data_IF_635310792465
#
_entry.id   IF_635310792465
#
_cell.length_a   1.000
_cell.length_b   1.000
_cell.length_c   1.000
_cell.angle_alpha   90.00
_cell.angle_beta   90.00
_cell.angle_gamma   90.00
#
_symmetry.space_group_name_H-M   'P 1'
#
loop_
_entity.id
_entity.type
_entity.pdbx_description
1 polymer ?
#
# COMPACT_ATOMS: atom_id res chain seq x y z
N UNK A 1 3.99 31.01 23.25
CA UNK A 1 3.51 31.39 22.08
C UNK A 1 4.41 31.30 21.25
N UNK A 2 4.51 30.11 20.25
CA UNK A 2 5.24 29.91 18.95
C UNK A 2 3.89 29.82 18.25
N UNK A 3 4.30 30.66 16.91
CA UNK A 3 3.20 30.15 15.49
C UNK A 3 3.26 28.96 15.06
N UNK A 4 1.96 27.73 15.01
CA UNK A 4 1.32 27.06 14.26
C UNK A 4 2.03 26.98 12.46
N UNK A 5 2.77 27.89 12.03
CA UNK A 5 3.31 28.34 10.82
C UNK A 5 4.47 27.15 10.22
N UNK A 6 5.12 26.73 10.76
CA UNK A 6 6.83 26.11 10.87
C UNK A 6 6.70 24.92 10.72
N UNK A 7 5.63 23.63 11.28
CA UNK A 7 5.41 22.85 11.70
C UNK A 7 4.57 22.40 10.33
N UNK A 8 4.14 22.39 9.23
CA UNK A 8 3.33 22.38 8.24
C UNK A 8 4.54 22.20 7.23
N UNK A 9 5.67 23.21 7.08
CA UNK A 9 6.33 23.46 6.11
C UNK A 9 7.23 22.18 5.97
N UNK A 10 8.41 21.42 7.44
CA UNK A 10 8.84 20.61 7.28
C UNK A 10 8.58 19.00 6.97
N UNK A 11 7.15 19.07 7.06
CA UNK A 11 6.54 18.17 6.22
C UNK A 11 6.31 17.58 5.27
N UNK A 12 6.61 18.43 4.44
CA UNK A 12 6.68 18.44 2.74
C UNK A 12 7.68 18.62 1.77
N UNK A 13 8.87 18.94 2.52
CA UNK A 13 10.47 18.27 2.33
C UNK A 13 10.88 16.82 2.15
N UNK A 14 10.71 16.60 3.15
CA UNK A 14 10.57 15.08 3.42
C UNK A 14 10.06 13.99 2.82
N UNK A 15 8.90 14.54 1.53
CA UNK A 15 8.47 13.28 0.45
C UNK A 15 9.12 13.29 -0.73
N UNK A 16 10.50 14.30 -0.50
CA UNK A 16 11.12 14.19 -1.53
C UNK A 16 12.28 13.11 -1.66
N UNK A 17 12.76 12.69 -0.97
CA UNK A 17 13.72 11.75 -0.82
C UNK A 17 13.36 10.11 -0.70
N UNK A 18 12.55 9.72 -1.58
CA UNK A 18 12.19 8.10 -2.21
C UNK A 18 13.33 7.56 -2.92
N UNK A 19 14.36 7.16 -2.12
CA UNK A 19 15.40 6.08 -3.10
C UNK A 19 15.27 6.00 -4.45
N UNK A 20 15.66 5.80 -5.60
CA UNK A 20 15.28 5.06 -7.18
C UNK A 20 14.71 4.02 -6.58
N UNK A 21 15.90 3.05 -5.49
CA UNK A 21 15.86 1.52 -5.77
C UNK A 21 14.43 1.12 -4.71
N UNK A 22 13.95 2.27 -4.46
CA UNK A 22 12.50 1.57 -3.63
C UNK A 22 11.10 1.82 -4.82
N UNK A 23 11.16 2.09 -5.57
CA UNK A 23 10.14 2.32 -7.24
C UNK A 23 10.31 0.73 -7.45
N UNK A 24 11.67 0.82 -8.02
CA UNK A 24 11.65 -0.69 -8.29
C UNK A 24 11.51 -1.50 -8.27
N UNK A 25 11.69 -1.91 -6.49
CA UNK A 25 11.66 -3.02 -5.85
C UNK A 25 9.83 -3.60 -5.42
N UNK A 26 9.13 -2.04 -5.58
CA UNK A 26 7.55 -2.19 -5.46
C UNK A 26 7.02 -2.43 -6.67
N UNK A 27 7.76 -2.24 -8.11
CA UNK A 27 7.24 -2.01 -9.52
C UNK A 27 7.37 -3.96 -9.71
N UNK A 28 8.77 -4.19 -9.50
CA UNK A 28 9.20 -5.60 -10.01
C UNK A 28 8.39 -7.00 -9.87
N UNK A 29 7.11 -6.48 -8.64
CA UNK A 29 6.61 -7.68 -8.31
C UNK A 29 4.73 -7.96 -8.64
N UNK A 30 4.58 -6.59 -9.38
CA UNK A 30 3.42 -7.05 -10.36
C UNK A 30 3.33 -7.40 -11.37
N UNK A 31 4.12 -7.84 -12.00
CA UNK A 31 4.11 -8.25 -13.72
C UNK A 31 4.95 -9.66 -13.86
N UNK A 32 4.39 -10.58 -12.98
CA UNK A 32 4.91 -12.12 -13.28
C UNK A 32 5.44 -12.17 -14.67
N UNK A 33 6.48 -12.45 -15.07
CA UNK A 33 6.93 -12.79 -16.27
C UNK A 33 7.63 -14.58 -15.84
N UNK A 34 7.27 -15.62 -16.19
CA UNK A 34 7.91 -16.99 -15.87
C UNK A 34 7.49 -18.28 -15.46
N UNK A 35 6.47 -18.97 -16.26
CA UNK A 35 6.87 -20.69 -16.05
C UNK A 35 5.63 -20.83 -14.57
N UNK A 36 4.89 -21.80 -15.35
CA UNK A 36 3.94 -22.95 -14.98
C UNK A 36 4.15 -23.29 -13.65
N UNK A 37 3.09 -23.28 -12.72
CA UNK A 37 3.01 -24.24 -11.85
C UNK A 37 3.05 -24.05 -10.32
N UNK A 38 1.50 -23.71 -9.66
CA UNK A 38 1.08 -24.18 -8.27
C UNK A 38 1.94 -22.69 -6.95
N UNK A 39 0.67 -22.50 -6.39
CA UNK A 39 0.32 -21.96 -5.11
C UNK A 39 0.56 -19.93 -5.20
N UNK A 40 -0.31 -19.93 -4.89
CA UNK A 40 -1.04 -18.08 -4.95
C UNK A 40 -0.31 -18.06 -3.51
N UNK A 41 0.54 -17.06 -3.21
CA UNK A 41 1.24 -16.98 -2.16
C UNK A 41 1.35 -14.98 -2.14
N UNK A 42 0.92 -14.12 -1.83
CA UNK A 42 0.76 -12.93 -2.60
C UNK A 42 1.56 -12.84 -0.52
N UNK A 43 2.65 -11.64 -0.08
CA UNK A 43 3.74 -11.26 0.89
C UNK A 43 3.93 -9.49 0.02
N UNK A 44 3.73 -8.77 0.98
CA UNK A 44 4.36 -7.90 1.35
C UNK A 44 4.38 -7.77 2.83
N UNK A 45 5.86 -6.69 2.84
CA UNK A 45 6.79 -6.62 4.06
C UNK A 45 6.87 -4.68 4.49
N UNK A 46 6.22 -4.29 5.55
CA UNK A 46 6.63 -3.15 6.29
C UNK A 46 8.12 -3.80 6.64
N UNK A 47 9.15 -2.60 6.22
CA UNK A 47 10.52 -2.54 6.77
C UNK A 47 10.99 -1.44 7.69
N UNK A 48 10.62 -1.59 9.07
CA UNK A 48 10.83 -0.66 10.05
C UNK A 48 12.56 -0.96 9.85
N UNK A 49 12.74 0.18 10.22
CA UNK A 49 14.52 0.45 10.64
C UNK A 49 14.47 1.15 12.31
N UNK A 50 15.20 0.07 12.82
CA UNK A 50 15.29 -0.53 14.28
C UNK A 50 17.29 0.35 14.11
N UNK A 51 16.85 1.05 15.54
CA UNK A 51 18.00 1.82 16.37
C UNK A 51 17.61 1.57 17.86
N UNK A 52 18.23 0.94 18.83
CA UNK A 52 19.07 1.40 20.04
C UNK A 52 17.94 1.01 21.24
N UNK A 53 18.48 -0.18 21.80
CA UNK A 53 18.88 -0.53 22.92
C UNK A 53 17.37 -0.03 24.41
N UNK A 54 17.45 -1.45 25.08
CA UNK A 54 16.04 -1.49 25.71
C UNK A 54 16.22 -1.38 26.94
N UNK A 55 14.96 -1.19 27.81
CA UNK A 55 15.33 -2.46 29.05
C UNK A 55 13.86 -2.58 29.62
N UNK A 56 13.89 -4.04 30.09
CA UNK A 56 12.49 -4.34 31.13
C UNK A 56 12.43 -3.88 31.62
N UNK A 57 10.99 -3.60 32.39
CA UNK A 57 10.43 -3.28 33.80
C UNK A 57 9.22 -4.12 33.56
N UNK A 58 9.21 -5.61 33.92
CA UNK A 58 8.56 -6.16 34.58
C UNK A 58 9.18 -6.07 36.09
N UNK A 59 8.35 -5.62 37.22
CA UNK A 59 8.73 -5.78 38.73
C UNK A 59 8.73 -4.69 38.71
N UNK A 60 7.64 -3.75 39.19
CA UNK A 60 7.46 -2.87 40.42
C UNK A 60 5.78 -2.83 40.94
N UNK A 61 6.30 -4.12 41.81
CA UNK A 61 5.36 -4.47 43.03
C UNK A 61 3.97 -5.16 42.67
N UNK A 62 3.92 -6.31 43.28
CA UNK A 62 2.86 -7.25 43.78
C UNK A 62 2.80 -7.30 45.13
N UNK A 63 1.88 -7.14 45.94
CA UNK A 63 0.96 -7.12 47.82
C UNK A 63 1.50 -5.91 48.20
N UNK A 64 0.36 -5.96 49.03
CA UNK A 64 -0.95 -6.34 49.82
C UNK A 64 -1.37 -5.55 49.84
N UNK A 65 -2.98 -6.32 50.14
CA UNK A 65 -4.04 -6.03 50.87
C UNK A 65 -5.11 -5.41 51.01
N UNK A 66 -6.34 -5.28 51.18
CA UNK A 66 -7.78 -5.01 51.84
C UNK A 66 -8.72 -4.28 51.84
N UNK A 67 -9.34 -4.83 50.78
CA UNK A 67 -10.98 -4.47 51.21
C UNK A 67 -11.75 -3.22 50.59
N UNK A 68 -12.93 -3.55 49.74
CA UNK A 68 -14.31 -2.43 49.74
C UNK A 68 -15.02 -2.76 48.80
N UNK A 69 -15.76 -3.46 48.87
CA UNK A 69 -17.38 -3.39 48.28
C UNK A 69 -17.40 -2.44 46.77
N UNK A 70 -17.47 -2.94 46.06
CA UNK A 70 -18.64 -2.77 44.41
C UNK A 70 -20.39 -2.85 45.21
N UNK A 71 -20.92 -1.88 44.33
CA UNK A 71 -22.20 -2.52 44.13
C UNK A 71 -23.07 -1.28 43.12
N UNK A 72 -22.66 -1.57 42.01
CA UNK A 72 -24.09 -1.18 40.80
C UNK A 72 -25.15 -2.47 40.87
N UNK A 73 -26.26 -1.78 40.35
CA UNK A 73 -27.62 -2.25 40.03
C UNK A 73 -28.77 -1.44 38.81
N UNK A 74 -28.26 -2.45 37.88
CA UNK A 74 -29.32 -2.37 36.58
C UNK A 74 -30.26 -3.07 36.95
N UNK A 75 -31.34 -2.58 36.83
CA UNK A 75 -32.80 -3.12 36.97
C UNK A 75 -33.50 -3.88 35.79
N UNK A 76 -33.55 -5.15 36.07
CA UNK A 76 -34.51 -5.80 35.30
C UNK A 76 -35.36 -6.55 36.11
N UNK A 77 -36.97 -6.68 35.51
CA UNK A 77 -38.42 -7.25 36.25
C UNK A 77 -38.17 -8.37 35.62
N UNK A 78 -38.59 -9.88 36.20
CA UNK A 78 -40.02 -9.81 37.07
C UNK A 78 -40.26 -11.32 37.86
N UNK A 79 -41.39 -11.98 37.93
CA UNK A 79 -42.46 -11.90 38.09
C UNK A 79 -43.01 -12.20 39.41
N UNK A 80 -44.61 -11.84 39.91
CA UNK A 80 -45.47 -12.35 40.65
C UNK A 80 -46.37 -13.88 40.70
N UNK A 81 -45.82 -14.48 41.73
CA UNK A 81 -46.46 -15.95 42.31
C UNK A 81 -47.19 -15.99 43.25
N UNK A 82 -48.65 -16.25 42.71
CA UNK A 82 -49.33 -16.59 44.11
C UNK A 82 -48.93 -17.72 44.81
N UNK A 83 -49.51 -17.44 46.18
CA UNK A 83 -49.85 -18.66 46.75
C UNK A 83 -50.74 -18.65 47.70
N UNK A 84 -52.13 -18.87 48.35
CA UNK A 84 -52.75 -19.10 49.38
C UNK A 84 -51.97 -20.55 50.14
N UNK A 85 -52.06 -20.73 51.53
CA UNK A 85 -53.36 -21.84 51.50
C UNK A 85 -54.33 -21.56 53.13
N UNK A 86 -55.06 -22.81 52.86
CA UNK A 86 -56.23 -22.77 53.83
C UNK A 86 -55.42 -23.08 55.60
N UNK A 87 -56.72 -23.09 56.11
CA UNK A 87 -57.40 -23.80 57.16
C UNK A 87 -57.83 -23.11 58.58
N UNK A 88 -59.26 -23.21 58.58
CA UNK A 88 -60.31 -23.64 59.46
C UNK A 88 -60.10 -23.44 60.71
N UNK A 89 -60.76 -22.53 61.38
CA UNK A 89 -60.83 -22.81 63.11
C UNK A 89 -62.18 -22.66 63.85
N UNK A 90 -61.99 -23.75 64.33
CA UNK A 90 -63.32 -24.07 65.05
C UNK A 90 -63.64 -23.27 66.53
N UNK A 91 -65.00 -22.62 66.73
CA UNK A 91 -65.42 -22.14 68.05
C UNK A 91 -65.49 -23.27 69.43
N UNK A 92 -65.16 -22.27 70.60
CA UNK A 92 -65.97 -22.63 71.54
C UNK A 92 -66.33 -21.18 72.07
N UNK A 93 -67.64 -20.79 72.69
CA UNK A 93 -68.25 -19.84 73.63
C UNK A 93 -67.70 -19.93 74.78
N UNK A 94 -68.06 -18.43 75.04
CA UNK A 94 -68.58 -18.16 76.77
C UNK A 94 -68.77 -16.98 77.17
N UNK A 95 -69.11 -16.25 77.38
CA UNK A 95 -69.31 -15.62 78.64
C UNK A 95 -69.40 -13.78 78.88
N UNK A 96 -70.10 -12.93 77.77
CA UNK A 96 -70.05 -11.52 78.51
C UNK A 96 -69.26 -11.01 79.65
N UNK A 97 -68.75 -10.18 79.04
CA UNK A 97 -68.35 -8.89 79.92
C UNK A 97 -68.63 -7.70 79.16
N UNK A 98 -69.14 -7.17 80.30
CA UNK A 98 -69.16 -5.35 79.88
C UNK A 98 -68.39 -4.68 78.96
N UNK A 99 -68.65 -3.98 78.40
CA UNK A 99 -68.43 -2.55 77.76
C UNK A 99 -67.61 -1.75 78.36
N UNK A 100 -65.98 -0.98 77.57
CA UNK A 100 -65.25 -0.33 77.44
C UNK A 100 -64.03 -0.67 76.92
N UNK A 101 -63.23 -1.06 76.15
CA UNK A 101 -62.04 -1.10 75.39
C UNK A 101 -61.70 -0.40 74.21
N UNK A 102 -63.14 0.09 73.95
CA UNK A 102 -63.09 0.96 72.46
C UNK A 102 -62.29 2.07 71.83
N UNK A 103 -61.92 2.66 73.09
CA UNK A 103 -60.93 3.90 73.03
C UNK A 103 -59.59 3.80 72.81
N UNK A 104 -59.00 2.75 72.99
CA UNK A 104 -57.46 2.02 73.14
C UNK A 104 -57.31 1.41 71.55
N UNK A 105 -57.98 1.02 70.92
CA UNK A 105 -58.28 0.67 69.86
C UNK A 105 -58.40 1.46 68.46
N UNK A 106 -58.72 2.84 69.06
CA UNK A 106 -59.37 3.82 68.35
C UNK A 106 -58.19 4.56 68.11
N UNK A 107 -56.98 5.17 69.27
CA UNK A 107 -55.69 5.80 69.27
C UNK A 107 -55.18 5.17 68.85
N UNK A 108 -55.10 3.91 68.67
CA UNK A 108 -53.78 3.02 67.74
C UNK A 108 -54.20 3.31 66.30
N UNK A 109 -55.49 3.21 65.94
CA UNK A 109 -55.84 3.39 63.87
C UNK A 109 -55.77 4.79 63.52
N UNK A 110 -55.78 6.12 64.73
CA UNK A 110 -55.58 7.16 64.42
C UNK A 110 -53.89 7.72 64.34
N UNK A 111 -53.26 7.32 65.40
CA UNK A 111 -51.77 6.73 65.18
C UNK A 111 -51.05 6.12 63.83
N UNK A 112 -51.63 4.91 63.48
CA UNK A 112 -51.55 4.10 62.08
C UNK A 112 -51.53 5.14 60.81
N UNK A 113 -53.06 5.80 60.85
CA UNK A 113 -53.78 6.64 60.24
C UNK A 113 -52.67 7.82 59.90
N UNK A 114 -51.70 8.47 61.31
CA UNK A 114 -51.04 10.00 61.13
C UNK A 114 -49.51 9.32 60.21
N UNK A 115 -49.35 7.76 60.88
CA UNK A 115 -48.10 7.65 60.31
C UNK A 115 -48.37 7.39 58.96
N UNK A 116 -49.20 6.66 58.09
CA UNK A 116 -49.46 6.44 56.98
C UNK A 116 -49.64 7.61 56.09
N UNK A 117 -50.31 8.87 56.47
CA UNK A 117 -50.54 9.79 56.04
C UNK A 117 -48.84 10.77 56.09
N UNK A 118 -47.83 10.76 56.74
CA UNK A 118 -47.04 11.15 56.83
C UNK A 118 -45.78 10.35 55.97
N UNK A 119 -45.70 8.73 55.63
CA UNK A 119 -45.14 8.41 54.86
C UNK A 119 -45.56 8.20 53.22
N UNK A 120 -47.25 8.48 52.95
CA UNK A 120 -47.24 9.36 51.84
C UNK A 120 -47.14 10.45 51.47
N UNK A 121 -46.92 11.15 52.27
CA UNK A 121 -46.67 12.83 52.03
C UNK A 121 -44.92 12.89 51.62
N UNK A 122 -44.36 11.60 52.46
CA UNK A 122 -42.37 11.64 52.33
C UNK A 122 -42.78 10.73 50.61
N UNK A 123 -43.43 9.66 50.03
CA UNK A 123 -43.93 9.34 48.42
C UNK A 123 -44.09 10.15 47.73
N UNK A 124 -45.07 10.99 47.98
CA UNK A 124 -45.68 12.59 47.06
C UNK A 124 -43.99 13.53 47.12
N UNK A 125 -43.61 13.93 48.10
CA UNK A 125 -42.33 14.45 47.79
C UNK A 125 -41.15 14.13 47.09
N UNK A 126 -41.28 12.49 47.20
CA UNK A 126 -40.03 12.04 46.67
C UNK A 126 -40.08 11.88 45.64
N UNK A 127 -41.67 11.33 44.77
CA UNK A 127 -42.25 11.24 43.63
C UNK A 127 -41.96 12.54 43.15
N UNK A 128 -42.22 13.77 43.71
CA UNK A 128 -41.91 15.15 43.01
C UNK A 128 -40.78 15.58 42.69
N UNK A 129 -39.81 15.29 43.60
CA UNK A 129 -38.08 15.38 43.28
C UNK A 129 -37.52 14.10 42.27
N UNK A 130 -38.33 12.62 41.80
CA UNK A 130 -37.63 12.53 40.83
C UNK A 130 -38.57 12.79 39.75
N UNK A 131 -39.55 13.50 39.52
CA UNK A 131 -40.14 14.21 38.34
C UNK A 131 -39.21 15.38 37.78
N UNK A 132 -38.91 15.60 38.84
CA UNK A 132 -38.05 17.34 38.83
C UNK A 132 -36.91 16.70 37.87
N UNK A 133 -36.14 15.54 38.51
CA UNK A 133 -34.45 15.24 37.62
C UNK A 133 -34.90 14.33 36.63
N UNK A 134 -36.29 13.62 36.84
CA UNK A 134 -36.34 13.27 35.04
C UNK A 134 -36.70 13.93 33.99
N UNK A 135 -37.22 15.61 34.28
CA UNK A 135 -37.55 16.79 33.30
C UNK A 135 -35.82 17.21 33.17
N UNK A 136 -35.14 17.29 34.21
CA UNK A 136 -33.82 17.99 34.12
C UNK A 136 -32.60 16.50 32.97
N UNK A 137 -33.05 15.53 33.25
CA UNK A 137 -32.53 14.24 32.33
C UNK A 137 -32.89 14.38 31.18
N UNK A 138 -33.95 14.67 30.70
CA UNK A 138 -34.64 14.62 29.88
C UNK A 138 -33.86 16.13 28.69
N UNK A 139 -33.97 17.37 29.53
CA UNK A 139 -33.40 18.21 28.92
C UNK A 139 -31.87 18.23 28.76
N UNK A 140 -31.53 17.56 28.76
CA UNK A 140 -30.00 16.77 29.39
C UNK A 140 -29.48 16.18 27.87
N UNK A 141 -30.39 15.23 27.86
CA UNK A 141 -30.27 14.23 27.01
C UNK A 141 -30.69 15.23 25.36
N UNK A 142 -31.68 15.97 25.18
CA UNK A 142 -32.28 16.98 24.20
C UNK A 142 -30.91 17.76 23.74
N UNK A 143 -30.55 18.43 24.79
CA UNK A 143 -28.88 19.03 24.51
C UNK A 143 -28.17 18.57 24.07
N UNK A 144 -27.75 17.20 24.90
CA UNK A 144 -26.64 16.18 23.88
C UNK A 144 -26.62 15.94 22.73
N UNK A 145 -28.39 15.65 21.97
CA UNK A 145 -28.45 15.37 20.98
C UNK A 145 -28.46 16.30 20.02
N UNK A 146 -28.84 17.45 20.62
CA UNK A 146 -28.18 18.52 18.99
C UNK A 146 -27.02 19.09 18.89
N UNK A 147 -26.02 18.56 20.36
CA UNK A 147 -25.16 18.96 20.51
C UNK A 147 -24.51 17.75 19.65
N UNK A 148 -24.40 16.34 19.18
CA UNK A 148 -24.17 15.43 18.64
C UNK A 148 -24.70 15.88 17.40
N UNK A 149 -25.76 16.64 16.80
CA UNK A 149 -26.14 16.56 15.38
C UNK A 149 -25.01 17.63 14.45
N UNK A 150 -24.89 18.78 15.56
CA UNK A 150 -23.92 19.96 15.07
C UNK A 150 -22.54 19.28 14.84
N UNK A 151 -22.40 18.46 15.85
CA UNK A 151 -20.59 17.79 15.17
C UNK A 151 -21.29 16.64 13.46
N UNK A 152 -22.43 16.30 13.79
CA UNK A 152 -22.36 15.19 12.34
C UNK A 152 -22.32 16.15 10.92
N UNK A 153 -23.36 17.51 11.36
CA UNK A 153 -23.05 18.28 10.20
C UNK A 153 -21.31 18.86 9.84
N UNK A 154 -20.84 18.81 10.93
CA UNK A 154 -19.63 19.67 10.71
C UNK A 154 -18.84 18.52 9.89
N UNK A 155 -18.86 17.49 10.57
CA UNK A 155 -17.99 16.21 10.36
C UNK A 155 -18.39 15.83 8.65
N UNK A 156 -19.90 15.63 7.98
CA UNK A 156 -19.75 15.91 6.85
C UNK A 156 -19.71 16.77 6.26
N UNK A 157 -19.61 18.14 6.54
CA UNK A 157 -19.39 19.29 5.51
C UNK A 157 -17.53 18.99 5.86
N UNK A 158 -16.80 18.65 6.58
CA UNK A 158 -15.24 18.02 6.53
C UNK A 158 -15.29 17.30 5.54
N UNK A 159 -15.72 15.44 5.40
CA UNK A 159 -15.49 14.42 4.77
C UNK A 159 -16.32 15.04 3.02
N UNK A 160 -17.02 15.83 2.73
CA UNK A 160 -17.15 16.15 1.61
C UNK A 160 -16.13 16.98 0.86
N UNK A 161 -15.54 18.33 1.82
CA UNK A 161 -14.31 18.66 1.37
C UNK A 161 -13.15 18.00 1.27
N UNK A 162 -12.96 17.12 2.07
CA UNK A 162 -11.99 16.04 1.75
C UNK A 162 -11.72 14.99 0.56
N UNK A 163 -13.23 15.27 0.20
CA UNK A 163 -13.29 14.21 -0.74
C UNK A 163 -13.13 14.73 -2.41
N UNK A 164 -14.19 16.22 -2.36
CA UNK A 164 -13.32 16.74 -3.55
C UNK A 164 -12.01 17.34 -3.81
N UNK A 165 -11.00 17.64 -2.80
CA UNK A 165 -10.10 17.65 -2.85
C UNK A 165 -8.57 16.46 -3.31
N UNK A 166 -9.47 15.28 -2.70
CA UNK A 166 -8.88 13.76 -3.20
C UNK A 166 -8.86 13.57 -4.48
N UNK A 167 -10.52 14.03 -5.01
CA UNK A 167 -10.65 13.91 -6.49
C UNK A 167 -10.01 14.72 -7.62
N UNK A 168 -9.61 15.53 -6.93
CA UNK A 168 -8.90 17.26 -7.35
C UNK A 168 -7.97 16.62 -7.81
N UNK A 169 -6.98 16.33 -6.32
CA UNK A 169 -5.61 15.55 -6.55
C UNK A 169 -5.57 14.60 -7.56
N UNK A 170 -5.92 13.83 -7.61
CA UNK A 170 -5.99 12.39 -8.02
C UNK A 170 -6.10 12.70 -9.64
N UNK A 171 -7.12 13.90 -10.22
CA UNK A 171 -7.07 14.06 -11.38
C UNK A 171 -5.66 14.45 -11.70
N UNK A 172 -5.03 16.05 -10.86
CA UNK A 172 -4.25 16.47 -11.13
C UNK A 172 -2.86 15.46 -11.70
N UNK A 173 -2.55 14.00 -10.63
CA UNK A 173 -1.97 13.61 -10.83
C UNK A 173 -2.16 12.56 -12.64
N UNK A 174 -3.33 12.16 -12.29
CA UNK A 174 -3.83 11.59 -13.62
C UNK A 174 -3.15 12.67 -15.03
N UNK A 175 -3.41 13.48 -15.28
CA UNK A 175 -2.79 14.65 -15.96
C UNK A 175 -1.23 14.40 -16.40
N UNK A 176 -0.64 14.70 -15.09
CA UNK A 176 1.12 14.66 -14.92
C UNK A 176 1.62 13.31 -15.26
N UNK A 177 0.54 12.43 -15.05
CA UNK A 177 1.32 10.99 -15.51
C UNK A 177 1.16 10.84 -16.91
N UNK A 178 -0.03 11.18 -17.67
CA UNK A 178 -0.49 11.09 -18.92
C UNK A 178 0.40 12.41 -19.85
N UNK A 179 1.11 13.14 -19.27
CA UNK A 179 1.92 14.01 -20.09
C UNK A 179 3.62 13.12 -19.71
N UNK A 180 3.97 12.78 -18.49
CA UNK A 180 5.06 12.01 -18.52
C UNK A 180 4.66 10.47 -19.59
N UNK A 181 3.66 9.79 -19.72
CA UNK A 181 3.99 8.87 -20.48
C UNK A 181 4.05 8.98 -22.28
N UNK A 182 3.62 10.89 -22.70
CA UNK A 182 3.68 11.04 -23.96
C UNK A 182 5.09 11.78 -24.09
N UNK A 183 5.99 12.67 -22.94
CA UNK A 183 7.48 12.24 -23.01
C UNK A 183 7.90 11.07 -23.24
N UNK A 184 7.80 10.25 -21.98
CA UNK A 184 8.68 8.55 -22.46
C UNK A 184 8.54 7.70 -23.93
N UNK A 185 7.14 8.51 -24.22
CA UNK A 185 7.07 7.68 -25.75
C UNK A 185 7.49 7.88 -26.74
N UNK A 186 8.11 9.53 -26.63
CA UNK A 186 9.17 9.92 -27.44
C UNK A 186 10.84 9.25 -27.23
N UNK A 187 11.21 9.44 -26.23
CA UNK A 187 12.29 9.44 -25.27
C UNK A 187 12.35 7.75 -25.53
N UNK A 188 11.47 6.40 -24.82
CA UNK A 188 12.02 5.41 -25.18
C UNK A 188 11.04 4.45 -25.77
N UNK A 189 10.42 4.91 -26.62
CA UNK A 189 9.15 4.08 -27.59
C UNK A 189 7.90 4.19 -27.25
N UNK A 190 7.33 3.09 -28.76
CA UNK A 190 5.70 2.89 -28.09
C UNK A 190 5.28 1.91 -28.72
N UNK A 191 4.15 1.50 -28.53
CA UNK A 191 3.65 -0.12 -29.63
C UNK A 191 3.01 0.51 -31.06
N UNK A 192 3.27 -0.10 -32.13
CA UNK A 192 2.85 0.16 -33.11
C UNK A 192 2.69 -0.69 -33.72
N UNK A 193 1.11 -1.10 -34.29
CA UNK A 193 0.80 -1.66 -34.79
C UNK A 193 0.79 -2.57 -36.35
N UNK A 194 1.42 -3.47 -36.63
CA UNK A 194 1.87 -4.21 -38.00
C UNK A 194 1.03 -5.19 -38.36
N UNK A 195 1.02 -5.29 -39.81
CA UNK A 195 -0.12 -6.29 -40.02
C UNK A 195 0.93 -7.63 -40.54
N UNK A 196 0.38 -8.24 -39.76
CA UNK A 196 1.18 -9.46 -40.55
C UNK A 196 0.06 -10.12 -41.05
N UNK A 197 0.36 -10.51 -42.15
CA UNK A 197 -0.86 -10.97 -43.28
C UNK A 197 -2.13 -10.97 -43.23
N UNK A 198 -3.24 -11.78 -41.98
CA UNK A 198 -4.66 -11.51 -41.89
C UNK A 198 -4.39 -11.11 -40.54
N UNK A 199 -3.41 -10.89 -39.62
CA UNK A 199 -3.42 -10.72 -38.50
C UNK A 199 -2.95 -9.13 -38.25
N UNK A 200 -2.98 -8.26 -37.09
CA UNK A 200 -2.29 -7.39 -36.68
C UNK A 200 -1.10 -7.58 -34.95
N UNK A 201 -0.59 -7.33 -35.00
CA UNK A 201 0.36 -7.65 -33.89
C UNK A 201 0.91 -6.31 -33.76
N UNK A 202 0.61 -5.99 -32.13
CA UNK A 202 1.77 -4.86 -31.39
C UNK A 202 3.76 -5.06 -31.20
N UNK A 203 3.85 -4.56 -32.14
CA UNK A 203 5.31 -4.13 -31.82
C UNK A 203 6.03 -3.06 -31.35
N UNK A 204 6.51 -3.28 -30.61
CA UNK A 204 7.62 -2.17 -30.09
C UNK A 204 8.80 -1.47 -31.02
N UNK A 205 8.30 -0.34 -30.73
CA UNK A 205 9.70 1.12 -31.45
C UNK A 205 10.31 1.99 -30.72
N UNK A 206 11.40 1.50 -31.05
CA UNK A 206 12.60 2.72 -30.52
C UNK A 206 12.42 3.71 -30.43
N UNK A 207 12.49 4.65 -29.47
CA UNK A 207 12.66 6.30 -29.23
C UNK A 207 14.37 6.55 -29.12
N UNK A 208 14.35 7.94 -29.06
CA UNK A 208 15.19 8.57 -29.24
C UNK A 208 16.53 8.12 -28.40
N UNK A 209 16.24 7.81 -27.20
CA UNK A 209 17.22 7.66 -26.14
C UNK A 209 18.13 6.41 -26.44
N UNK A 210 17.57 5.00 -27.12
CA UNK A 210 18.15 3.68 -27.59
C UNK A 210 18.70 4.11 -28.29
N UNK A 211 17.97 4.55 -29.67
CA UNK A 211 18.32 4.75 -30.95
C UNK A 211 19.64 5.91 -30.94
N UNK A 212 20.10 6.43 -29.96
CA UNK A 212 21.23 7.24 -29.69
C UNK A 212 22.07 6.52 -28.97
N UNK A 213 21.68 5.41 -28.20
CA UNK A 213 23.03 4.33 -27.42
C UNK A 213 23.19 3.61 -28.40
N UNK A 214 22.58 2.84 -29.53
CA UNK A 214 22.89 1.67 -31.07
C UNK A 214 24.18 3.24 -31.75
N UNK A 215 23.75 4.38 -31.73
CA UNK A 215 24.42 4.71 -32.70
C UNK A 215 26.06 5.22 -32.18
N UNK A 216 25.69 4.91 -31.04
CA UNK A 216 27.15 5.13 -29.49
C UNK A 216 28.22 4.16 -29.78
N UNK A 217 27.33 2.97 -29.75
CA UNK A 217 27.78 1.41 -29.54
C UNK A 217 28.05 1.27 -31.08
N UNK A 218 27.64 1.74 -32.15
CA UNK A 218 28.43 1.75 -33.50
C UNK A 218 29.40 2.31 -33.49
N UNK A 219 29.75 3.40 -33.11
CA UNK A 219 31.22 4.48 -33.46
C UNK A 219 31.92 3.98 -32.49
N UNK A 220 31.74 3.75 -31.14
CA UNK A 220 32.61 2.65 -30.17
C UNK A 220 33.20 1.15 -30.99
N UNK A 221 32.41 0.90 -31.87
CA UNK A 221 32.87 -0.25 -32.01
C UNK A 221 33.57 -0.56 -33.27
N UNK A 222 33.16 0.76 -34.47
CA UNK A 222 33.75 0.89 -35.69
C UNK A 222 35.59 1.48 -35.62
N UNK A 223 35.30 2.28 -34.14
CA UNK A 223 36.65 2.69 -33.67
C UNK A 223 37.62 1.62 -32.88
N UNK A 224 37.32 0.50 -32.60
CA UNK A 224 37.59 -0.36 -31.81
C UNK A 224 38.30 -1.61 -33.06
N UNK A 225 37.03 -1.88 -34.06
CA UNK A 225 37.94 -2.74 -35.28
C UNK A 225 39.01 -1.55 -35.82
N UNK A 226 39.45 -0.18 -36.00
CA UNK A 226 39.72 0.48 -36.54
C UNK A 226 41.33 0.07 -35.96
N UNK A 227 41.65 0.04 -34.81
CA UNK A 227 42.33 0.16 -33.48
C UNK A 227 43.05 -0.94 -34.21
N UNK A 228 41.90 -2.45 -33.80
CA UNK A 228 42.61 -3.80 -34.41
C UNK A 228 43.27 -4.17 -35.74
N UNK A 229 42.69 -3.18 -36.52
CA UNK A 229 43.47 -3.71 -37.55
C UNK A 229 44.55 -2.38 -37.79
N UNK A 230 44.78 -1.66 -37.32
CA UNK A 230 45.94 -1.00 -37.23
C UNK A 230 47.06 -1.64 -36.48
N UNK A 231 46.61 -2.17 -35.36
CA UNK A 231 47.70 -3.16 -34.68
C UNK A 231 47.71 -4.45 -35.66
N UNK A 232 47.41 -5.12 -36.08
CA UNK A 232 47.37 -6.09 -36.97
C UNK A 232 48.70 -5.59 -37.84
N UNK A 233 48.62 -4.23 -38.57
CA UNK A 233 49.61 -4.17 -39.46
C UNK A 233 50.82 -3.70 -38.64
N UNK A 234 50.84 -3.26 -38.00
CA UNK A 234 51.86 -2.92 -36.94
C UNK A 234 52.84 -3.83 -36.40
N UNK A 235 52.16 -5.41 -36.02
CA UNK A 235 52.47 -6.66 -36.03
C UNK A 235 53.39 -6.91 -36.97
N UNK A 236 52.83 -6.68 -38.12
CA UNK A 236 53.64 -6.94 -39.61
C UNK A 236 54.91 -6.15 -39.55
N UNK A 237 55.16 -5.36 -39.20
CA UNK A 237 55.95 -4.25 -39.17
C UNK A 237 57.09 -4.06 -37.86
N UNK A 238 56.83 -5.35 -36.83
CA UNK A 238 57.71 -5.84 -36.06
C UNK A 238 59.20 -6.02 -36.33
N UNK A 239 60.16 -4.96 -35.51
CA UNK A 239 61.72 -4.84 -35.67
C UNK A 239 62.13 -6.00 -35.42
N UNK A 240 63.08 -7.27 -35.80
CA UNK A 240 64.29 -8.23 -35.59
C UNK A 240 64.59 -7.70 -33.84
N UNK A 241 64.25 -9.12 -32.94
CA UNK A 241 64.92 -8.76 -31.68
C UNK A 241 66.54 -8.73 -32.16
N UNK A 242 67.52 -7.98 -31.54
CA UNK A 242 68.52 -7.64 -31.43
C UNK A 242 68.81 -8.75 -30.37
N UNK A 243 68.63 -10.03 -29.59
CA UNK A 243 68.93 -10.70 -28.79
C UNK A 243 69.32 -12.25 -29.06
N UNK A 244 69.19 -12.72 -30.67
CA UNK A 244 69.85 -13.91 -30.95
C UNK A 244 71.50 -13.76 -31.73
N UNK A 245 72.40 -13.94 -30.65
CA UNK A 245 73.93 -14.39 -31.26
C UNK A 245 73.31 -14.93 -32.94
N UNK A 246 74.14 -14.42 -33.64
CA UNK A 246 74.18 -14.91 -35.14
C UNK A 246 75.27 -16.70 -35.16
N UNK A 247 75.32 -17.62 -35.62
CA UNK A 247 76.04 -18.77 -35.65
C UNK A 247 76.88 -17.98 -37.26
N UNK A 248 78.84 -18.26 -36.82
CA UNK A 248 79.34 -17.63 -37.94
C UNK A 248 79.75 -18.25 -39.28
N UNK A 249 79.15 -17.31 -40.49
CA UNK A 249 79.79 -17.42 -41.50
C UNK A 249 79.83 -18.88 -42.89
N UNK A 250 79.40 -18.07 -43.70
CA UNK A 250 80.59 -18.10 -45.35
C UNK A 250 79.60 -17.43 -46.11
N UNK A 251 80.27 -16.18 -46.63
CA UNK A 251 80.28 -15.87 -48.31
C UNK A 251 78.97 -15.53 -49.03
N UNK A 252 79.44 -14.59 -50.13
CA UNK A 252 77.92 -13.94 -50.82
C UNK A 252 78.26 -14.50 -52.05
N UNK A 253 76.41 -14.20 -52.67
CA UNK A 253 76.63 -14.06 -54.07
C UNK A 253 75.60 -13.51 -54.76
N UNK A 254 75.69 -12.47 -55.74
CA UNK A 254 75.04 -11.05 -56.01
C UNK A 254 74.29 -12.30 -57.31
N UNK A 255 72.83 -11.64 -56.61
CA UNK A 255 72.11 -11.52 -57.97
C UNK A 255 70.83 -10.86 -57.81
N UNK A 256 70.89 -9.04 -58.56
CA UNK A 256 70.04 -8.39 -58.55
C UNK A 256 68.32 -8.94 -58.97
N UNK A 257 67.56 -8.65 -58.51
CA UNK A 257 66.26 -8.48 -58.94
C UNK A 257 65.67 -7.49 -58.82
N UNK A 258 65.17 -6.36 -59.30
CA UNK A 258 64.84 -5.30 -59.58
C UNK A 258 63.34 -5.06 -59.12
N UNK A 259 62.55 -4.86 -58.53
CA UNK A 259 61.01 -5.10 -57.69
C UNK A 259 60.81 -3.86 -56.91
N UNK A 260 60.11 -2.70 -57.53
CA UNK A 260 59.80 -1.90 -57.11
C UNK A 260 59.58 -1.69 -55.25
N UNK A 261 60.05 -0.71 -55.31
CA UNK A 261 59.85 0.27 -53.79
C UNK A 261 58.49 0.32 -53.20
N UNK A 262 57.57 -0.13 -52.61
CA UNK A 262 57.09 0.19 -51.32
C UNK A 262 58.03 0.26 -50.02
N UNK A 263 58.96 1.56 -49.91
CA UNK A 263 59.55 1.38 -48.45
C UNK A 263 59.03 1.24 -47.47
N UNK A 264 58.86 -0.27 -46.67
CA UNK A 264 58.24 -0.52 -45.71
C UNK A 264 59.49 0.04 -44.71
N UNK A 265 59.11 1.65 -44.19
CA UNK A 265 59.79 1.92 -42.97
C UNK A 265 59.65 1.00 -42.45
N UNK A 266 60.96 0.09 -41.62
CA UNK A 266 60.82 -0.50 -41.04
C UNK A 266 61.21 0.25 -39.31
N UNK A 267 60.40 0.49 -38.46
CA UNK A 267 59.71 1.33 -37.77
C UNK A 267 60.88 1.05 -36.11
N UNK A 268 61.49 1.96 -35.49
CA UNK A 268 62.25 2.00 -34.79
C UNK A 268 61.94 0.81 -33.64
N UNK A 269 63.05 0.70 -32.78
CA UNK A 269 62.32 -0.61 -31.59
C UNK A 269 61.58 0.24 -30.75
N UNK A 270 62.20 1.86 -30.21
CA UNK A 270 61.44 2.41 -29.72
C UNK A 270 59.63 2.56 -29.75
N UNK A 271 60.03 3.57 -31.02
CA UNK A 271 58.86 4.12 -32.14
C UNK A 271 57.71 2.42 -31.92
N UNK A 272 58.07 1.02 -32.46
CA UNK A 272 57.40 0.61 -32.39
C UNK A 272 56.58 0.07 -31.21
N UNK A 273 57.18 -0.10 -29.70
CA UNK A 273 56.78 0.47 -28.20
C UNK A 273 55.87 0.95 -28.05
N UNK A 274 56.18 2.53 -28.39
CA UNK A 274 55.14 3.61 -28.31
C UNK A 274 53.67 3.19 -28.83
N UNK A 275 53.75 2.88 -30.28
CA UNK A 275 52.81 2.62 -31.21
C UNK A 275 51.82 1.54 -30.15
N UNK A 276 52.76 0.61 -29.79
CA UNK A 276 51.67 -0.64 -29.48
C UNK A 276 51.14 -0.05 -28.02
N UNK A 277 51.84 0.94 -27.04
CA UNK A 277 51.12 1.31 -26.25
C UNK A 277 50.42 2.20 -26.11
N UNK A 278 50.51 2.80 -27.56
CA UNK A 278 49.38 3.87 -27.62
C UNK A 278 48.16 3.15 -27.83
N UNK A 279 48.17 2.24 -28.69
CA UNK A 279 46.91 1.38 -29.55
C UNK A 279 46.53 0.66 -27.90
N UNK A 280 47.45 -0.09 -27.31
CA UNK A 280 46.32 -0.91 -26.03
C UNK A 280 46.05 -0.04 -24.81
N UNK A 281 46.58 1.77 -24.56
CA UNK A 281 45.46 2.74 -23.71
C UNK A 281 44.51 2.82 -24.87
N UNK A 282 44.23 3.28 -26.30
CA UNK A 282 43.08 3.47 -26.57
C UNK A 282 41.99 2.55 -26.48
N UNK A 283 42.53 1.05 -26.58
CA UNK A 283 41.79 -0.29 -26.81
C UNK A 283 40.97 -0.12 -24.95
N UNK A 284 42.13 -0.16 -24.40
CA UNK A 284 41.73 -0.11 -22.83
C UNK A 284 40.19 1.22 -22.64
N UNK A 285 40.18 2.33 -23.32
CA UNK A 285 39.49 3.45 -23.44
C UNK A 285 38.50 2.89 -24.03
N UNK A 286 38.21 2.44 -25.32
CA UNK A 286 37.50 1.83 -25.98
C UNK A 286 36.39 0.77 -24.56
N UNK A 287 37.04 0.20 -24.34
CA UNK A 287 36.78 -0.85 -23.42
C UNK A 287 35.79 -0.29 -22.05
N UNK A 288 36.19 0.84 -21.71
CA UNK A 288 35.27 1.08 -20.30
C UNK A 288 34.36 2.01 -21.68
N UNK A 289 34.58 2.69 -22.19
CA UNK A 289 32.91 3.63 -23.08
C UNK A 289 32.26 2.74 -23.70
N UNK A 290 32.78 1.02 -23.59
CA UNK A 290 31.45 0.07 -24.53
C UNK A 290 30.66 -0.87 -23.03
N UNK A 291 31.46 -0.43 -21.92
CA UNK A 291 31.05 -0.78 -20.13
C UNK A 291 30.17 0.30 -19.97
N UNK A 292 30.75 1.45 -20.35
CA UNK A 292 29.54 2.04 -19.73
C UNK A 292 28.28 2.71 -20.45
N UNK A 293 28.53 2.44 -22.10
CA UNK A 293 27.25 2.23 -22.49
C UNK A 293 26.39 0.96 -22.52
N UNK A 294 26.98 0.00 -22.58
CA UNK A 294 26.07 -1.61 -21.47
C UNK A 294 25.23 -1.07 -20.33
N UNK A 295 25.81 -0.40 -19.26
CA UNK A 295 25.30 -0.15 -18.15
C UNK A 295 24.38 1.31 -18.44
N UNK A 296 24.11 2.13 -19.45
CA UNK A 296 23.32 3.06 -19.65
C UNK A 296 22.18 2.23 -20.32
N UNK A 297 22.69 1.26 -21.36
CA UNK A 297 21.42 0.58 -22.31
C UNK A 297 20.70 -0.23 -21.09
N UNK A 298 21.43 -0.74 -19.68
CA UNK A 298 20.04 -1.87 -19.05
C UNK A 298 19.36 -0.63 -18.04
N UNK A 299 20.09 0.39 -17.53
CA UNK A 299 19.19 1.54 -17.04
C UNK A 299 18.19 2.35 -18.23
N UNK A 300 18.39 2.42 -19.37
CA UNK A 300 17.53 2.73 -20.43
C UNK A 300 16.41 1.58 -20.31
N UNK A 301 16.55 0.05 -20.38
CA UNK A 301 16.04 -1.11 -20.09
C UNK A 301 14.86 -0.81 -19.28
N UNK A 302 15.39 -1.21 -18.02
CA UNK A 302 14.89 -0.65 -16.54
C UNK A 302 13.75 0.12 -16.49
N UNK A 303 14.13 1.79 -17.09
CA UNK A 303 12.97 2.50 -17.28
C UNK A 303 12.05 2.43 -18.01
N UNK A 304 12.36 1.92 -19.81
CA UNK A 304 11.51 1.25 -20.72
C UNK A 304 10.31 0.13 -20.25
N UNK A 305 10.47 -0.76 -19.23
CA UNK A 305 9.76 -1.51 -19.06
C UNK A 305 8.83 -1.56 -17.88
N UNK A 306 9.35 -0.09 -16.92
CA UNK A 306 8.41 0.83 -16.19
C UNK A 306 7.45 1.55 -16.92
N UNK A 307 7.80 2.58 -18.11
CA UNK A 307 7.08 2.98 -19.15
C UNK A 307 5.42 1.79 -19.52
N UNK A 308 6.36 1.02 -20.22
CA UNK A 308 5.59 -0.17 -20.46
C UNK A 308 4.52 -0.71 -19.70
N UNK A 309 4.49 -1.12 -18.25
CA UNK A 309 3.46 -1.14 -17.52
C UNK A 309 2.75 -0.26 -17.22
N UNK A 310 3.22 1.32 -16.99
CA UNK A 310 2.58 2.63 -17.53
C UNK A 310 1.05 2.23 -18.18
N UNK A 311 2.02 2.58 -19.35
CA UNK A 311 1.22 2.38 -20.45
C UNK A 311 -0.50 1.30 -20.67
N UNK A 312 0.43 0.18 -19.95
CA UNK A 312 -0.51 -0.64 -19.32
C UNK A 312 -1.85 -0.63 -18.55
N UNK A 313 -1.63 0.47 -17.65
CA UNK A 313 -2.53 0.42 -16.38
C UNK A 313 -3.09 1.48 -16.47
N UNK A 314 -2.92 2.53 -17.64
CA UNK A 314 -3.31 3.25 -17.96
C UNK A 314 -4.49 3.00 -19.07
N UNK A 315 -4.11 2.28 -19.78
CA UNK A 315 -4.98 1.68 -20.62
C UNK A 315 -6.09 1.02 -19.73
N UNK A 316 -5.94 -0.16 -18.85
CA UNK A 316 -6.46 -0.74 -18.02
C UNK A 316 -7.51 0.47 -16.94
N UNK A 317 -7.09 1.34 -16.58
CA UNK A 317 -7.76 2.28 -15.94
C UNK A 317 -8.88 3.15 -16.73
N UNK A 318 -9.06 3.63 -17.86
CA UNK A 318 -9.57 3.99 -18.87
C UNK A 318 -10.88 3.25 -19.24
N UNK A 319 -10.29 1.43 -19.10
CA UNK A 319 -11.29 0.62 -19.70
C UNK A 319 -11.56 -0.18 -18.32
N UNK A 320 -11.69 0.04 -16.73
CA UNK A 320 -12.18 -0.20 -15.46
C UNK A 320 -13.50 0.89 -15.54
N UNK A 321 -14.72 -0.05 -14.62
CA UNK A 321 -16.15 0.33 -14.94
C UNK A 321 -15.87 1.38 -13.33
N UNK A 322 -14.83 1.35 -12.50
CA UNK A 322 -14.16 2.28 -11.69
C UNK A 322 -13.53 3.33 -11.48
N UNK A 323 -13.06 4.02 -12.77
CA UNK A 323 -12.11 5.03 -13.35
C UNK A 323 -12.99 6.65 -12.97
N UNK A 324 -13.97 6.62 -12.56
CA UNK A 324 -14.79 8.04 -11.71
C UNK A 324 -14.94 8.16 -10.87
N UNK A 325 -13.78 7.63 -9.57
CA UNK A 325 -13.74 7.80 -8.40
C UNK A 325 -14.89 7.54 -7.45
N UNK A 326 -15.34 6.37 -7.80
CA UNK A 326 -16.50 5.85 -6.97
C UNK A 326 -16.14 5.73 -5.75
N UNK A 327 -17.37 5.97 -4.86
CA UNK A 327 -16.92 5.87 -3.69
C UNK A 327 -18.02 4.24 -3.15
N UNK A 328 -17.01 3.26 -2.50
CA UNK A 328 -17.39 2.22 -2.02
C UNK A 328 -17.95 1.85 -0.52
N UNK A 329 -18.97 1.42 -0.53
CA UNK A 329 -19.47 1.04 0.86
C UNK A 329 -19.63 2.13 1.79
N UNK A 330 -19.49 3.82 1.22
CA UNK A 330 -19.63 4.55 1.48
C UNK A 330 -19.03 5.11 2.56
N UNK A 331 -17.33 4.28 2.32
CA UNK A 331 -16.18 4.95 2.96
C UNK A 331 -15.39 5.27 2.55
N UNK A 332 -14.80 4.06 1.10
CA UNK A 332 -13.73 3.74 0.25
C UNK A 332 -13.84 4.76 -0.92
N UNK A 333 -13.21 5.81 -1.07
CA UNK A 333 -13.30 6.40 -1.87
C UNK A 333 -12.58 6.03 -2.90
N UNK A 334 -12.14 5.72 -4.39
CA UNK A 334 -11.18 5.31 -4.65
C UNK A 334 -10.51 6.38 -5.79
N UNK A 335 -9.40 6.42 -6.14
CA UNK A 335 -8.25 7.24 -6.76
C UNK A 335 -7.73 6.99 -7.74
N UNK A 336 -7.38 6.53 -8.17
CA UNK A 336 -6.44 5.62 -9.12
C UNK A 336 -6.11 4.20 -9.45
N UNK A 337 -5.87 3.24 -10.58
CA UNK A 337 -5.67 1.70 -10.49
C UNK A 337 -4.20 1.81 -9.92
N UNK A 338 -4.31 0.85 -9.51
CA UNK A 338 -2.26 0.18 -9.10
C UNK A 338 -2.37 -0.92 -10.06
N UNK A 339 -3.22 -1.99 -9.99
CA UNK A 339 -2.67 -2.63 -10.98
C UNK A 339 -4.48 -3.85 -11.47
N UNK A 340 -4.06 -4.42 -12.24
CA UNK A 340 -5.02 -5.42 -12.78
C UNK A 340 -4.90 -6.84 -12.79
N UNK A 341 -4.97 -7.74 -12.35
CA UNK A 341 -4.79 -9.28 -12.59
C UNK A 341 -5.69 -10.02 -13.37
N UNK A 342 -6.19 -11.11 -13.70
CA UNK A 342 -7.07 -12.12 -14.69
C UNK A 342 -8.42 -12.05 -14.00
N UNK A 343 -8.67 -11.70 -12.73
CA UNK A 343 -10.04 -11.43 -12.40
C UNK A 343 -10.64 -10.53 -11.18
N UNK A 344 -9.57 -9.46 -11.21
CA UNK A 344 -9.10 -8.32 -9.98
C UNK A 344 -8.61 -7.64 -10.33
N UNK A 345 -8.84 -6.42 -10.18
CA UNK A 345 -8.49 -4.54 -10.13
C UNK A 345 -8.23 -3.82 -8.29
N UNK A 346 -7.36 -3.45 -8.10
CA UNK A 346 -6.22 -3.13 -7.42
C UNK A 346 -6.29 -1.28 -7.50
N UNK A 347 -7.15 -0.78 -6.70
CA UNK A 347 -7.32 0.74 -6.27
C UNK A 347 -6.76 1.08 -5.53
N UNK A 348 -6.08 2.54 -5.59
CA UNK A 348 -5.88 2.96 -4.61
C UNK A 348 -6.47 3.94 -4.06
N UNK A 349 -7.24 3.77 -2.48
CA UNK A 349 -8.73 4.37 -2.21
C UNK A 349 -7.91 5.52 -1.11
N UNK A 350 -8.90 6.10 -0.24
CA UNK A 350 -9.00 6.83 0.70
C UNK A 350 -10.32 6.18 1.55
N UNK A 351 -9.97 5.99 2.88
CA UNK A 351 -10.71 5.42 4.12
C UNK A 351 -11.34 6.76 4.45
N UNK A 352 -12.52 7.11 3.92
CA UNK A 352 -13.13 8.47 4.61
C UNK A 352 -13.12 8.31 6.26
N UNK A 353 -13.67 7.08 6.90
CA UNK A 353 -13.95 6.66 8.26
C UNK A 353 -12.30 7.13 9.20
N UNK A 354 -11.63 5.98 9.04
CA UNK A 354 -10.31 6.24 9.18
C UNK A 354 -9.04 7.27 8.45
N UNK A 355 -9.40 7.99 7.50
CA UNK A 355 -8.77 8.71 7.32
C UNK A 355 -6.94 8.40 6.80
N UNK A 356 -7.01 7.45 6.54
CA UNK A 356 -6.10 6.79 5.67
C UNK A 356 -6.36 6.41 4.38
N UNK A 357 -4.89 6.04 3.61
CA UNK A 357 -4.82 5.50 2.35
C UNK A 357 -4.89 3.99 2.69
N UNK A 358 -5.87 3.54 1.50
CA UNK A 358 -5.96 1.75 1.22
C UNK A 358 -5.89 1.19 0.31
N UNK A 359 -5.26 -0.42 0.06
CA UNK A 359 -5.35 -0.44 -1.32
C UNK A 359 -6.81 -1.60 -1.47
N UNK A 360 -7.80 -1.18 -1.74
CA UNK A 360 -9.19 -2.10 -2.20
C UNK A 360 -9.19 -2.67 -3.54
N UNK A 361 -8.79 -4.28 -3.07
CA UNK A 361 -8.87 -5.28 -4.25
C UNK A 361 -10.01 -5.45 -4.78
N UNK A 362 -10.88 -5.16 -5.78
CA UNK A 362 -12.41 -5.72 -6.18
C UNK A 362 -12.04 -7.02 -7.20
N UNK A 363 -12.66 -7.75 -7.09
CA UNK A 363 -12.68 -9.44 -7.43
C UNK A 363 -13.56 -9.09 -8.62
N UNK A 364 -13.63 -9.28 -9.89
CA UNK A 364 -14.63 -9.30 -11.20
C UNK A 364 -14.74 -10.46 -11.32
N UNK A 365 -15.92 -10.94 -10.94
CA UNK A 365 -16.59 -12.54 -11.50
C UNK A 365 -16.61 -12.30 -12.84
N UNK A 366 -16.28 -13.34 -14.07
CA UNK A 366 -16.64 -13.00 -15.10
C UNK A 366 -18.65 -13.92 -15.17
N UNK A 367 -19.28 -12.81 -16.10
CA UNK A 367 -20.69 -13.10 -16.20
C UNK A 367 -21.14 -14.17 -16.70
N UNK A 368 -20.27 -14.64 -17.50
CA UNK A 368 -20.60 -15.98 -18.25
C UNK A 368 -20.18 -16.83 -17.63
N UNK A 369 -19.65 -17.15 -16.59
CA UNK A 369 -19.43 -18.50 -15.71
C UNK A 369 -20.65 -18.98 -15.13
N UNK A 370 -20.92 -20.09 -14.96
CA UNK A 370 -22.26 -21.12 -14.01
C UNK A 370 -21.83 -20.82 -12.68
N UNK A 371 -23.03 -20.67 -11.85
CA UNK A 371 -23.04 -20.24 -11.04
C UNK A 371 -22.51 -20.95 -9.81
N UNK A 372 -22.47 -22.39 -9.99
CA UNK A 372 -21.33 -23.30 -9.11
C UNK A 372 -20.46 -22.99 -8.76
N UNK A 373 -19.52 -22.29 -10.26
CA UNK A 373 -18.45 -21.93 -10.43
C UNK A 373 -17.80 -20.63 -9.75
N UNK A 374 -19.06 -19.82 -9.82
CA UNK A 374 -19.20 -18.40 -8.72
C UNK A 374 -19.00 -18.53 -7.25
N UNK A 375 -19.82 -19.58 -7.11
CA UNK A 375 -19.89 -19.78 -5.68
C UNK A 375 -18.60 -20.61 -5.06
N UNK A 376 -18.00 -21.57 -5.93
CA UNK A 376 -16.80 -22.00 -5.41
C UNK A 376 -15.61 -20.86 -5.40
N UNK A 377 -15.52 -20.08 -6.70
CA UNK A 377 -14.51 -18.78 -6.18
C UNK A 377 -14.99 -18.53 -5.02
N UNK A 378 -16.19 -17.61 -4.82
CA UNK A 378 -16.33 -17.11 -3.67
C UNK A 378 -16.10 -17.59 -2.55
N UNK A 379 -16.40 -19.06 -1.79
CA UNK A 379 -15.74 -19.35 -1.05
C UNK A 379 -14.49 -19.68 -0.64
N UNK A 380 -13.50 -20.03 -1.92
CA UNK A 380 -12.03 -19.95 -2.20
C UNK A 380 -11.64 -18.13 -1.60
N UNK A 381 -12.20 -17.51 -2.09
CA UNK A 381 -11.98 -15.90 -1.67
C UNK A 381 -12.11 -15.43 0.10
N UNK A 382 -13.56 -15.86 0.11
CA UNK A 382 -13.83 -16.24 1.60
C UNK A 382 -12.87 -16.48 2.72
N UNK A 383 -12.23 -17.60 1.95
CA UNK A 383 -11.37 -18.64 3.05
C UNK A 383 -9.96 -17.63 3.05
N UNK A 384 -9.79 -17.00 1.78
CA UNK A 384 -8.35 -16.30 1.95
C UNK A 384 -8.36 -15.07 2.91
N UNK A 385 -9.37 -14.52 2.70
CA UNK A 385 -9.90 -13.09 4.03
C UNK A 385 -9.86 -13.91 5.14
N UNK A 386 -10.81 -14.77 5.58
CA UNK A 386 -11.14 -15.26 6.58
C UNK A 386 -8.92 -15.67 7.57
N UNK A 387 -8.64 -16.35 6.65
CA UNK A 387 -6.92 -16.51 7.41
C UNK A 387 -6.78 -15.14 7.50
N UNK A 388 -6.42 -14.33 6.51
CA UNK A 388 -6.00 -13.22 6.45
C UNK A 388 -6.16 -11.94 7.53
N UNK A 389 -7.37 -11.80 7.61
CA UNK A 389 -7.81 -11.25 8.98
C UNK A 389 -6.92 -11.22 10.20
N UNK A 390 -7.05 -12.60 10.57
CA UNK A 390 -6.13 -12.88 11.76
C UNK A 390 -4.95 -12.87 12.28
N UNK A 391 -4.09 -12.21 10.82
CA UNK A 391 -3.09 -12.58 10.41
C UNK A 391 -2.28 -11.02 10.85
N UNK A 392 -1.53 -10.59 11.99
CA UNK A 392 -1.03 -9.14 12.25
C UNK A 392 0.44 -9.28 12.87
N UNK A 393 1.25 -9.24 11.53
CA UNK A 393 2.35 -8.42 11.49
C UNK A 393 2.92 -8.07 10.88
N UNK A 394 4.45 -7.36 11.40
CA UNK A 394 4.35 -5.88 10.25
C UNK A 394 4.84 -6.17 8.85
N UNK A 395 5.58 -7.52 8.88
CA UNK A 395 5.79 -8.25 7.51
C UNK A 395 5.06 -8.70 6.78
N UNK A 396 3.83 -8.51 7.18
CA UNK A 396 2.73 -9.18 6.42
C UNK A 396 1.70 -7.95 6.00
N UNK A 397 0.81 -8.07 4.50
CA UNK A 397 0.29 -6.63 4.63
C UNK A 397 -1.57 -7.49 5.77
N UNK A 398 -1.79 -6.13 6.28
CA UNK A 398 -2.81 -6.42 7.06
C UNK A 398 -3.99 -6.34 5.97
N UNK A 399 -5.45 -6.93 6.25
CA UNK A 399 -6.31 -7.05 6.04
C UNK A 399 -7.47 -6.49 7.01
N UNK A 400 -7.76 -5.01 5.80
CA UNK A 400 -8.83 -4.18 7.40
C UNK A 400 -10.39 -4.61 7.14
N UNK A 401 -11.12 -5.00 5.96
CA UNK A 401 -12.30 -4.89 5.50
C UNK A 401 -12.85 -6.01 4.44
N UNK A 402 -14.01 -6.47 4.66
CA UNK A 402 -14.18 -7.31 3.24
C UNK A 402 -15.75 -6.57 3.04
N UNK A 403 -16.06 -6.78 1.98
CA UNK A 403 -17.72 -6.36 1.63
C UNK A 403 -18.33 -6.65 0.23
N UNK A 404 -19.31 -7.29 -0.01
CA UNK A 404 -19.66 -7.72 -1.51
C UNK A 404 -20.24 -6.29 -1.75
N UNK A 405 -19.84 -6.30 -3.25
CA UNK A 405 -20.87 -5.36 -4.12
C UNK A 405 -22.16 -6.11 -4.90
N UNK A 406 -22.96 -5.46 -4.55
CA UNK A 406 -24.14 -5.79 -5.20
C UNK A 406 -24.37 -5.17 -6.88
N UNK A 407 -24.10 -6.02 -7.94
CA UNK A 407 -23.93 -5.94 -9.72
C UNK A 407 -25.32 -6.04 -9.89
N UNK A 408 -26.59 -5.83 -9.34
CA UNK A 408 -27.76 -6.03 -9.62
C UNK A 408 -28.38 -4.53 -9.15
N UNK A 409 -27.50 -3.57 -9.62
CA UNK A 409 -28.94 -2.37 -10.50
C UNK A 409 -28.79 -2.09 -11.98
#
# INVERSE_FOLDING_TARGET
MPSGSHVACAMMEELHSLDPRRQELLEARFTGVGVAKVYFFFFFFILGKGGGRGHKISDYFEFAGGSGTGTSPARGIPPVARSSPQHSLSNPPAAVSLFLTSEMTMEKLAALESSKSSDLEKKEGRIDDLLRVNCDLRRQIDEQQKMLERCKERLNKCVTMSKKLLIEKSKQEKIACREKSMQDRLRLGHFTTVRHGASFTEQWTDGYAFQNLVKQQERVNGQREDIERQRKLLMKKKPPNASQTPPPNLEPNKRKSKSNGAENEMLSLAEYHEQEEIFKLRLGHLKKEEAEIQVELERLERVRNLHIRELKRIHNEDNSQFKDHPTLNDRYLLLHLLGRGGFSEVYKAFDLTEQRYVAVKIHQLNKSWRDEKKENYHKHACREYRIHKELDHPRIVKLYDYFSLDTDS
#
